data_IF_980353186675
#
_entry.id   IF_980353186675
#
_cell.length_a   1.000
_cell.length_b   1.000
_cell.length_c   1.000
_cell.angle_alpha   90.00
_cell.angle_beta   90.00
_cell.angle_gamma   90.00
#
_symmetry.space_group_name_H-M   'P 1'
#
loop_
_entity.id
_entity.type
_entity.pdbx_description
1 polymer ?
#
# COMPACT_ATOMS: atom_id res chain seq x y z
N UNK A 1 -17.88 6.14 6.66
CA UNK A 1 -16.68 6.19 6.23
C UNK A 1 -16.78 4.97 5.06
N UNK A 2 -17.24 4.19 4.75
CA UNK A 2 -17.06 3.54 3.79
C UNK A 2 -17.31 3.74 2.52
N UNK A 3 -18.19 4.79 2.30
CA UNK A 3 -18.50 5.06 1.05
C UNK A 3 -17.86 6.09 1.10
N UNK A 4 -17.00 7.01 2.30
CA UNK A 4 -15.94 7.85 1.29
C UNK A 4 -14.70 7.08 1.22
N UNK A 5 -14.65 5.93 1.80
CA UNK A 5 -12.73 5.26 1.15
C UNK A 5 -13.21 4.53 -0.04
N UNK A 6 -14.43 4.12 -0.37
CA UNK A 6 -15.34 3.34 -1.56
C UNK A 6 -15.12 4.46 -2.81
N UNK A 7 -15.70 5.31 -2.60
CA UNK A 7 -15.46 6.39 -3.71
C UNK A 7 -14.06 6.79 -3.50
N UNK A 8 -12.71 6.76 -2.97
CA UNK A 8 -11.35 7.33 -2.55
C UNK A 8 -11.35 6.25 -3.91
N UNK A 9 -10.73 4.70 -3.76
CA UNK A 9 -10.62 3.66 -4.17
C UNK A 9 -10.64 4.10 -5.58
N UNK A 10 -12.10 4.23 -6.03
CA UNK A 10 -12.73 4.11 -6.91
C UNK A 10 -11.86 5.02 -8.16
N UNK A 11 -11.55 6.40 -7.71
CA UNK A 11 -10.48 7.41 -8.56
C UNK A 11 -8.95 7.48 -8.63
N UNK A 12 -8.88 6.67 -8.05
CA UNK A 12 -7.27 5.77 -7.80
C UNK A 12 -7.15 4.50 -8.07
N UNK A 13 -6.40 4.55 -9.42
CA UNK A 13 -5.89 3.48 -9.56
C UNK A 13 -5.06 2.94 -9.40
N UNK A 14 -4.42 1.30 -8.71
CA UNK A 14 -3.97 0.59 -8.02
C UNK A 14 -2.51 0.86 -8.74
N UNK A 15 -2.07 0.48 -10.05
CA UNK A 15 -1.00 0.60 -10.46
C UNK A 15 -0.47 2.04 -9.92
N UNK A 16 -0.88 3.47 -10.08
CA UNK A 16 -0.29 4.68 -9.77
C UNK A 16 0.24 4.74 -8.42
N UNK A 17 -1.01 4.06 -7.39
CA UNK A 17 -0.83 3.73 -5.94
C UNK A 17 0.15 3.32 -5.74
N UNK A 18 0.42 1.73 -6.45
CA UNK A 18 2.03 1.10 -6.10
C UNK A 18 3.12 1.69 -6.57
N UNK A 19 3.15 2.64 -7.59
CA UNK A 19 4.07 3.31 -7.88
C UNK A 19 4.86 2.79 -9.45
N UNK A 20 4.04 2.14 -9.95
CA UNK A 20 4.26 2.15 -11.41
C UNK A 20 5.25 2.98 -12.14
N UNK A 21 4.64 4.05 -12.17
CA UNK A 21 4.79 5.50 -12.80
C UNK A 21 6.17 5.97 -12.64
N UNK A 22 6.16 5.88 -11.60
CA UNK A 22 8.20 5.68 -10.92
C UNK A 22 9.48 4.49 -11.53
N UNK A 23 8.92 3.48 -12.27
CA UNK A 23 9.64 2.33 -12.73
C UNK A 23 9.90 2.70 -14.26
N UNK A 24 11.49 2.61 -14.63
CA UNK A 24 11.88 2.76 -15.98
C UNK A 24 11.09 1.60 -16.78
N UNK A 25 11.05 0.42 -16.80
CA UNK A 25 10.56 -0.84 -17.46
C UNK A 25 9.91 -1.74 -16.64
N UNK A 26 8.29 -2.06 -16.83
CA UNK A 26 7.03 -2.86 -16.74
C UNK A 26 7.80 -4.52 -16.15
N UNK A 27 8.93 -4.82 -17.16
CA UNK A 27 9.65 -6.24 -17.57
C UNK A 27 10.05 -6.59 -15.63
N UNK A 28 9.10 -7.70 -15.22
CA UNK A 28 9.75 -8.34 -13.99
C UNK A 28 10.53 -9.51 -14.56
N UNK A 29 11.59 -8.99 -14.60
CA UNK A 29 13.09 -10.18 -14.93
C UNK A 29 12.90 -10.66 -13.58
N UNK A 30 12.73 -12.11 -13.15
CA UNK A 30 12.81 -12.97 -12.32
C UNK A 30 14.25 -12.98 -12.12
N UNK A 31 15.24 -12.21 -11.11
CA UNK A 31 16.56 -12.32 -11.02
C UNK A 31 17.00 -13.79 -9.88
N UNK A 32 17.78 -14.70 -10.12
CA UNK A 32 18.10 -15.98 -9.46
C UNK A 32 18.89 -15.17 -7.97
N UNK A 33 18.49 -15.32 -7.08
CA UNK A 33 18.95 -14.64 -5.76
C UNK A 33 20.85 -15.18 -5.45
N UNK A 34 21.10 -14.30 -5.66
CA UNK A 34 22.76 -13.97 -5.66
C UNK A 34 23.08 -13.56 -3.98
N UNK A 35 24.40 -13.18 -3.86
CA UNK A 35 25.27 -12.96 -2.58
C UNK A 35 24.26 -11.63 -2.31
N UNK A 36 23.97 -11.32 -1.13
CA UNK A 36 23.78 -9.74 -0.52
C UNK A 36 24.66 -8.39 -1.24
N UNK A 37 24.19 -8.01 -2.05
CA UNK A 37 24.90 -6.64 -2.60
C UNK A 37 25.00 -5.32 -1.63
N UNK A 38 26.19 -4.80 -2.08
CA UNK A 38 26.51 -3.70 -1.04
C UNK A 38 25.65 -2.37 -1.25
N UNK A 39 25.41 -2.06 -0.22
CA UNK A 39 24.57 -0.76 0.11
C UNK A 39 24.64 0.47 -1.57
N UNK A 40 25.73 0.72 -1.96
CA UNK A 40 26.08 1.83 -2.68
C UNK A 40 25.57 1.02 -4.13
N UNK A 41 25.96 -0.35 -4.37
CA UNK A 41 24.91 -0.84 -5.38
C UNK A 41 23.37 -0.66 -5.51
N UNK A 42 22.91 -0.55 -4.06
CA UNK A 42 21.97 -0.56 -4.42
C UNK A 42 20.97 0.43 -4.72
N UNK A 43 21.40 1.56 -4.56
CA UNK A 43 21.64 3.07 -4.97
C UNK A 43 21.69 3.37 -6.33
N UNK A 44 22.92 2.48 -6.89
CA UNK A 44 23.01 2.57 -8.51
C UNK A 44 21.75 1.87 -9.05
N UNK A 45 21.51 0.98 -8.49
CA UNK A 45 20.24 0.18 -9.43
C UNK A 45 18.69 0.86 -9.42
N UNK A 46 18.50 1.68 -8.11
CA UNK A 46 17.51 1.93 -7.90
C UNK A 46 17.23 3.48 -8.93
N UNK A 47 18.81 3.88 -9.26
CA UNK A 47 18.87 5.10 -9.88
C UNK A 47 18.35 4.64 -11.78
N UNK A 48 19.22 3.48 -12.23
CA UNK A 48 19.22 2.84 -13.33
C UNK A 48 17.60 2.51 -13.10
N UNK A 49 17.37 1.92 -12.45
CA UNK A 49 15.65 0.85 -12.91
C UNK A 49 14.42 1.70 -12.51
N UNK A 50 14.65 3.47 -12.00
CA UNK A 50 13.78 4.22 -11.19
C UNK A 50 14.02 5.45 -12.31
N UNK A 51 13.01 6.55 -12.14
CA UNK A 51 13.16 7.98 -13.13
C UNK A 51 13.17 8.71 -11.85
N UNK A 52 13.55 8.19 -10.10
CA UNK A 52 14.21 8.61 -8.56
C UNK A 52 15.45 8.81 -8.63
N UNK A 53 15.67 9.93 -8.02
CA UNK A 53 17.09 10.27 -7.19
C UNK A 53 17.07 9.93 -6.11
N UNK A 54 17.83 8.57 -5.95
CA UNK A 54 18.47 8.09 -4.83
C UNK A 54 19.24 9.07 -3.80
N UNK A 55 18.98 9.39 -2.43
CA UNK A 55 19.79 10.01 -1.26
C UNK A 55 20.34 9.04 -0.45
N UNK A 56 19.90 8.18 0.77
CA UNK A 56 19.96 7.35 1.33
C UNK A 56 19.97 6.18 1.10
N UNK A 57 20.57 5.09 1.97
CA UNK A 57 19.90 3.66 1.76
C UNK A 57 20.66 3.18 3.72
N UNK A 58 19.11 2.74 3.97
CA UNK A 58 19.09 2.04 5.43
C UNK A 58 18.79 0.48 5.23
N UNK A 59 19.35 -0.25 5.78
CA UNK A 59 19.25 -1.74 5.74
C UNK A 59 17.63 -2.34 6.97
N UNK A 60 17.07 -2.53 7.19
CA UNK A 60 15.95 -3.05 7.36
C UNK A 60 15.89 -4.57 7.50
N UNK A 61 16.15 -4.72 8.78
CA UNK A 61 16.45 -6.47 9.38
C UNK A 61 15.15 -6.83 9.97
N UNK A 62 14.31 -5.89 10.46
CA UNK A 62 13.27 -6.37 11.71
C UNK A 62 11.66 -5.59 11.15
N UNK A 63 10.96 -6.60 11.59
CA UNK A 63 9.37 -6.43 10.93
C UNK A 63 8.91 -5.33 12.24
N UNK A 64 8.23 -4.29 11.29
CA UNK A 64 7.62 -3.68 12.32
C UNK A 64 5.94 -3.48 11.85
N UNK A 65 4.65 -3.38 12.75
CA UNK A 65 3.99 -3.88 12.51
C UNK A 65 3.29 -2.30 12.05
N UNK A 66 2.21 -2.47 10.66
CA UNK A 66 2.04 -0.94 10.02
C UNK A 66 2.85 -0.52 9.50
N UNK A 67 4.08 -0.79 9.05
CA UNK A 67 5.57 -0.20 8.45
C UNK A 67 4.60 -0.13 7.06
N UNK A 68 5.86 0.30 6.17
CA UNK A 68 5.32 0.50 4.56
C UNK A 68 6.12 -0.41 4.10
N UNK A 69 6.47 -1.73 4.91
CA UNK A 69 6.97 -2.68 3.61
C UNK A 69 6.74 -3.91 4.50
N UNK A 70 5.69 -4.01 5.32
CA UNK A 70 4.85 -4.53 6.15
C UNK A 70 4.53 -6.12 5.14
N UNK A 71 4.40 -7.36 5.32
CA UNK A 71 4.54 -8.45 4.45
C UNK A 71 5.63 -8.65 3.29
N UNK A 72 6.92 -8.09 3.52
CA UNK A 72 8.00 -7.82 2.68
C UNK A 72 8.76 -9.37 3.04
N UNK A 73 9.45 -9.77 2.51
CA UNK A 73 10.63 -10.86 2.91
C UNK A 73 11.29 -10.28 3.47
N UNK A 74 12.21 -10.09 4.56
CA UNK A 74 13.57 -9.15 5.03
C UNK A 74 14.78 -10.40 5.30
N UNK A 75 15.79 -9.60 4.98
CA UNK A 75 16.26 -8.22 5.21
C UNK A 75 15.92 -7.55 4.09
N UNK A 76 15.83 -6.35 3.96
CA UNK A 76 15.51 -5.55 2.54
C UNK A 76 16.44 -3.96 2.79
N UNK A 77 16.68 -3.36 1.31
CA UNK A 77 17.03 -1.75 1.67
C UNK A 77 15.95 -0.75 1.46
N UNK A 78 15.92 -0.09 2.25
CA UNK A 78 15.06 1.45 2.05
C UNK A 78 15.81 2.63 1.62
N UNK A 79 15.64 2.50 0.46
CA UNK A 79 16.55 3.78 -0.43
C UNK A 79 15.66 5.36 -0.51
N UNK A 80 15.72 6.10 0.39
CA UNK A 80 15.06 7.26 0.38
C UNK A 80 15.16 7.79 -0.82
N UNK A 81 14.73 8.71 -1.42
CA UNK A 81 14.62 8.88 -2.79
C UNK A 81 13.76 10.38 -3.27
N UNK A 82 13.95 11.02 -4.43
CA UNK A 82 13.05 12.51 -4.91
C UNK A 82 12.68 12.14 -6.27
N UNK A 83 12.01 12.39 -6.45
CA UNK A 83 11.29 12.87 -7.86
C UNK A 83 11.43 14.03 -8.35
N UNK A 84 10.94 14.62 -9.54
CA UNK A 84 11.30 15.59 -10.09
C UNK A 84 10.93 16.69 -9.43
N UNK A 85 9.69 16.38 -8.45
CA UNK A 85 8.87 17.62 -7.44
C UNK A 85 9.36 17.85 -6.16
N UNK A 86 10.54 17.29 -5.24
CA UNK A 86 11.34 17.22 -4.72
C UNK A 86 10.45 16.33 -3.84
N UNK A 87 9.49 15.76 -3.99
CA UNK A 87 8.54 14.89 -2.96
C UNK A 87 9.46 13.50 -2.49
N UNK A 88 9.60 12.84 -1.29
CA UNK A 88 10.15 11.94 -1.02
C UNK A 88 9.33 10.89 -0.80
N UNK A 89 9.82 9.86 -1.70
CA UNK A 89 9.34 8.45 -1.95
C UNK A 89 10.59 7.74 -1.94
N UNK A 90 9.92 6.64 -0.72
CA UNK A 90 10.91 5.33 -0.33
C UNK A 90 10.53 3.93 -1.49
N UNK A 91 11.79 3.67 -1.78
CA UNK A 91 12.23 2.40 -2.67
C UNK A 91 12.52 1.57 -1.90
N UNK A 92 11.90 0.25 -1.79
CA UNK A 92 12.14 -1.15 -0.90
C UNK A 92 12.88 -1.86 -2.44
N UNK A 93 14.00 -2.55 -1.76
CA UNK A 93 14.71 -3.76 -2.85
C UNK A 93 14.90 -4.71 -1.91
N UNK A 94 15.28 -6.20 -2.54
CA UNK A 94 15.62 -6.91 -1.91
C UNK A 94 16.90 -7.18 -2.53
N UNK A 95 17.80 -7.21 -1.35
CA UNK A 95 19.18 -6.87 -1.52
C UNK A 95 20.08 -8.34 -2.15
N UNK A 96 19.33 -9.39 -2.40
CA UNK A 96 19.68 -10.48 -2.61
C UNK A 96 19.36 -10.88 -4.09
N UNK A 97 18.12 -10.38 -5.09
CA UNK A 97 17.61 -10.37 -6.39
C UNK A 97 17.96 -9.00 -6.85
N UNK A 98 18.14 -8.25 -6.11
CA UNK A 98 18.25 -6.88 -6.53
C UNK A 98 17.06 -6.39 -7.39
N UNK A 99 15.67 -6.59 -6.95
CA UNK A 99 14.63 -6.44 -7.05
C UNK A 99 13.68 -5.12 -6.12
N UNK A 100 12.77 -4.31 -6.74
CA UNK A 100 12.41 -3.78 -6.14
C UNK A 100 11.17 -4.17 -5.64
N UNK A 101 10.94 -4.29 -4.69
CA UNK A 101 9.50 -4.91 -3.86
C UNK A 101 8.68 -4.07 -3.28
N UNK A 102 9.10 -2.68 -3.57
CA UNK A 102 7.63 -1.80 -3.08
C UNK A 102 8.38 -0.35 -3.78
N UNK A 103 7.56 0.47 -4.02
CA UNK A 103 7.56 2.05 -4.11
C UNK A 103 6.30 2.58 -3.10
N UNK A 104 6.97 3.77 -2.20
CA UNK A 104 5.98 4.69 -1.76
C UNK A 104 5.96 5.56 -1.10
N UNK A 105 5.35 6.37 -2.23
CA UNK A 105 4.86 7.44 -2.40
C UNK A 105 3.94 8.35 -1.41
N UNK A 106 3.83 9.94 -1.41
CA UNK A 106 2.69 10.50 -0.69
C UNK A 106 0.88 9.57 -1.28
N UNK A 107 0.91 9.52 -2.23
CA UNK A 107 -0.49 8.98 -2.65
C UNK A 107 -0.26 7.16 -2.11
N UNK A 108 1.04 6.40 -2.14
CA UNK A 108 0.08 5.74 -1.18
C UNK A 108 0.17 5.46 0.31
N UNK A 109 1.12 6.13 0.68
CA UNK A 109 0.46 6.60 2.06
C UNK A 109 -0.83 7.48 2.63
N UNK A 110 -1.43 7.61 1.58
CA UNK A 110 -3.07 8.20 1.71
C UNK A 110 -4.09 7.13 1.51
N UNK A 111 -3.44 6.21 0.45
CA UNK A 111 -4.41 5.39 0.07
C UNK A 111 -4.33 4.14 1.32
N UNK A 112 -2.96 3.93 2.08
CA UNK A 112 -2.70 2.83 2.84
C UNK A 112 -3.44 3.56 3.90
N UNK A 113 -3.73 4.83 4.57
CA UNK A 113 -4.46 5.18 5.23
C UNK A 113 -6.10 5.36 5.75
N UNK A 114 -6.52 5.70 4.22
CA UNK A 114 -7.79 5.26 4.05
C UNK A 114 -8.16 3.91 3.91
N UNK A 115 -7.29 2.59 3.81
CA UNK A 115 -7.52 1.34 3.80
C UNK A 115 -7.17 0.84 5.33
N UNK A 116 -6.41 1.54 6.17
CA UNK A 116 -6.77 1.70 7.30
C UNK A 116 -7.89 1.68 8.20
N UNK A 117 -8.58 2.91 7.59
CA UNK A 117 -10.13 3.69 7.71
C UNK A 117 -11.09 2.55 7.55
N UNK A 118 -11.04 1.63 6.09
CA UNK A 118 -11.95 1.10 5.67
C UNK A 118 -12.18 -0.19 5.94
N UNK A 119 -11.17 -0.91 6.72
CA UNK A 119 -11.23 -2.51 7.65
C UNK A 119 -11.25 -2.40 8.54
N UNK A 120 -11.34 -1.05 9.39
CA UNK A 120 -11.22 -0.53 10.76
C UNK A 120 -10.20 -1.10 11.24
N UNK A 121 -8.62 -1.48 10.77
CA UNK A 121 -7.56 -1.66 11.80
C UNK A 121 -6.95 -0.13 11.42
N UNK A 122 -6.29 0.54 12.44
CA UNK A 122 -5.47 1.76 12.26
C UNK A 122 -3.75 1.15 12.56
N UNK A 123 -3.71 -0.09 13.02
CA UNK A 123 -2.80 -0.07 13.71
C UNK A 123 -1.54 -1.09 12.57
N UNK A 124 -2.14 -2.17 12.53
CA UNK A 124 -1.40 -3.34 11.25
C UNK A 124 -1.40 -2.61 9.57
N UNK A 125 -2.87 -2.59 9.54
CA UNK A 125 -3.67 -2.05 8.07
C UNK A 125 -3.98 -3.42 7.71
N UNK A 126 -3.66 -4.96 7.76
CA UNK A 126 -3.49 -5.97 7.71
C UNK A 126 -5.07 -7.04 7.94
N UNK A 127 -5.60 -6.77 9.03
CA UNK A 127 -6.39 -7.26 9.77
C UNK A 127 -7.65 -7.18 9.40
N UNK A 128 -8.20 -7.70 8.36
CA UNK A 128 -9.69 -7.85 7.36
C UNK A 128 -10.59 -8.79 8.60
N UNK A 129 -10.03 -9.77 9.53
CA UNK A 129 -10.79 -10.70 10.59
C UNK A 129 -11.02 -9.99 11.60
N UNK A 130 -10.60 -8.50 12.31
CA UNK A 130 -10.91 -7.52 13.63
C UNK A 130 -12.60 -7.47 13.93
N UNK A 131 -12.67 -7.20 14.95
CA UNK A 131 -14.15 -7.64 15.72
C UNK A 131 -14.91 -6.32 15.06
N UNK A 132 -14.47 -5.36 14.70
CA UNK A 132 -15.24 -3.94 15.03
C UNK A 132 -15.60 -4.07 13.78
N UNK A 133 -14.78 -4.15 12.29
CA UNK A 133 -15.36 -4.41 11.13
C UNK A 133 -16.74 -5.70 11.02
N UNK A 134 -16.45 -6.67 11.05
CA UNK A 134 -17.68 -7.48 11.56
C UNK A 134 -18.90 -7.16 12.48
N UNK A 135 -18.76 -6.04 13.75
CA UNK A 135 -19.62 -5.79 14.05
C UNK A 135 -20.62 -4.59 13.18
N UNK A 136 -19.29 -3.93 12.35
CA UNK A 136 -20.14 -2.72 11.46
C UNK A 136 -21.30 -3.15 10.24
N UNK A 137 -20.36 -4.37 9.81
CA UNK A 137 -20.92 -5.20 8.85
C UNK A 137 -22.29 -5.61 9.23
N UNK A 138 -22.38 -6.71 10.52
CA UNK A 138 -23.88 -6.48 10.38
C UNK A 138 -24.83 -5.55 11.11
N UNK A 139 -24.12 -4.23 11.32
CA UNK A 139 -25.04 -3.10 11.53
C UNK A 139 -25.55 -2.79 10.51
N UNK A 140 -24.54 -3.05 9.17
CA UNK A 140 -24.82 -2.12 8.03
C UNK A 140 -26.21 -3.19 7.27
N UNK A 141 -25.62 -4.50 7.24
CA UNK A 141 -26.55 -5.54 7.18
C UNK A 141 -28.29 -4.95 7.53
N UNK A 142 -28.31 -4.61 9.15
CA UNK A 142 -29.52 -5.04 9.83
C UNK A 142 -30.16 -3.46 9.40
N UNK A 143 -29.05 -2.50 9.11
CA UNK A 143 -29.56 -1.14 8.40
C UNK A 143 -30.15 -0.60 7.26
N UNK A 144 -29.90 -2.18 6.29
CA UNK A 144 -30.25 -2.08 4.72
C UNK A 144 -31.09 -2.75 4.80
N UNK A 145 -31.15 -3.87 5.66
CA UNK A 145 -32.62 -4.81 5.73
C UNK A 145 -34.20 -3.75 6.04
N UNK A 146 -33.71 -2.86 7.43
CA UNK A 146 -34.59 -2.07 8.12
C UNK A 146 -34.99 -1.10 7.02
N UNK A 147 -34.70 -0.48 6.08
CA UNK A 147 -34.81 0.03 4.98
C UNK A 147 -35.52 -0.06 4.00
N UNK A 148 -35.25 -1.35 3.95
CA UNK A 148 -35.99 -2.43 3.17
C UNK A 148 -37.58 -2.43 3.00
N UNK A 149 -37.64 -3.03 4.40
CA UNK A 149 -38.94 -3.43 5.09
C UNK A 149 -39.40 -2.18 5.37
N UNK A 150 -39.38 -1.02 5.61
CA UNK A 150 -39.59 0.27 5.68
C UNK A 150 -40.45 1.15 4.52
N UNK A 151 -39.42 0.69 3.67
CA UNK A 151 -39.70 1.17 1.48
C UNK A 151 -41.24 0.37 1.68
N UNK A 152 -41.10 -0.73 1.66
CA UNK A 152 -42.41 -2.14 1.24
C UNK A 152 -43.53 -1.83 2.29
N UNK A 153 -43.50 -1.58 3.34
CA UNK A 153 -44.45 -1.21 4.73
C UNK A 153 -45.13 -0.02 4.95
N UNK A 154 -44.68 0.91 4.48
CA UNK A 154 -45.07 2.64 3.77
C UNK A 154 -46.18 2.34 2.71
N UNK A 155 -45.69 1.66 1.74
CA UNK A 155 -46.40 1.60 0.68
C UNK A 155 -47.74 0.45 0.76
N UNK A 156 -47.82 -0.19 1.34
CA UNK A 156 -49.51 -0.92 1.97
C UNK A 156 -50.17 -0.28 2.36
N UNK A 157 -50.49 1.27 3.08
CA UNK A 157 -50.89 2.01 3.17
C UNK A 157 -51.33 3.57 2.83
N UNK A 158 -51.37 3.00 1.77
CA UNK A 158 -51.86 3.96 0.61
C UNK A 158 -52.49 3.37 -0.01
#
# INVERSE_FOLDING_TARGET
>A
MWTISGIYFSFNKIEDVRGSQYLRTTEVIETPKGNKIEPQKALLNVADKTFLKPISVVEITEDKAGSEYRGRSLPLYMIETINEENEGINVYLDPFSEEIVAIRSNQWRIWDFMWGIHIMDWNERDNIGNVFLKIFSILALLSALSGIYLFFSSNKKK
#
